data_IF_128126386322
#
_entry.id   IF_128126386322
#
_cell.length_a   1.000
_cell.length_b   1.000
_cell.length_c   1.000
_cell.angle_alpha   90.00
_cell.angle_beta   90.00
_cell.angle_gamma   90.00
#
_symmetry.space_group_name_H-M   'P 1'
#
loop_
_entity.id
_entity.type
_entity.pdbx_description
1 polymer ?
#
# COMPACT_ATOMS: atom_id res chain seq x y z
N UNK A 1 14.45 -0.11 14.70
CA UNK A 1 13.71 -1.56 14.19
C UNK A 1 14.58 -1.98 13.44
N UNK A 2 14.28 -3.79 13.30
CA UNK A 2 14.93 -4.15 12.88
C UNK A 2 14.68 -5.08 11.09
N UNK A 3 15.23 -5.08 10.36
CA UNK A 3 14.85 -5.58 8.95
C UNK A 3 13.85 -6.55 9.36
N UNK A 4 12.88 -6.92 8.78
CA UNK A 4 11.56 -8.05 9.11
C UNK A 4 11.06 -8.69 7.77
N UNK A 5 11.06 -9.83 7.13
CA UNK A 5 10.08 -10.37 6.24
C UNK A 5 9.15 -11.32 7.30
N UNK A 6 8.15 -10.61 6.26
CA UNK A 6 6.76 -11.42 6.61
C UNK A 6 6.21 -12.32 6.04
N UNK A 7 6.52 -13.77 6.20
CA UNK A 7 6.17 -14.79 4.60
C UNK A 7 5.18 -15.48 5.10
N UNK A 8 4.08 -15.90 4.17
CA UNK A 8 2.73 -16.67 4.55
C UNK A 8 1.98 -16.69 5.66
N UNK A 9 1.25 -15.65 5.70
CA UNK A 9 0.38 -15.42 6.64
C UNK A 9 -0.88 -14.57 6.20
N UNK A 10 -2.16 -14.73 6.59
CA UNK A 10 -3.19 -13.94 6.24
C UNK A 10 -2.74 -12.59 7.57
N UNK A 11 -2.21 -12.01 7.18
CA UNK A 11 -2.42 -10.36 7.67
C UNK A 11 -3.25 -9.90 7.22
N UNK A 12 -4.72 -10.18 8.13
CA UNK A 12 -5.71 -9.58 8.01
C UNK A 12 -5.48 -8.55 9.04
N UNK A 13 -4.83 -7.44 8.39
CA UNK A 13 -4.50 -5.97 8.68
C UNK A 13 -6.58 -5.70 8.97
N UNK A 14 -6.66 -5.68 10.31
CA UNK A 14 -7.92 -5.15 10.18
C UNK A 14 -8.04 -4.07 10.39
N UNK A 15 -6.80 -3.04 10.26
CA UNK A 15 -6.67 -1.59 9.93
C UNK A 15 -5.81 -1.45 8.78
N UNK A 16 -6.62 -0.80 7.80
CA UNK A 16 -5.44 -0.83 6.32
C UNK A 16 -4.26 0.38 7.03
N UNK A 17 -3.39 0.17 7.30
CA UNK A 17 -1.93 0.97 7.80
C UNK A 17 -1.15 0.14 7.86
N UNK A 18 -0.02 -0.27 6.39
CA UNK A 18 1.56 -0.79 6.84
C UNK A 18 2.43 0.61 7.20
N UNK A 19 2.84 0.88 8.29
CA UNK A 19 3.72 2.17 8.46
C UNK A 19 4.54 1.85 9.25
N UNK A 20 5.82 3.32 9.25
CA UNK A 20 6.93 3.22 9.47
C UNK A 20 8.21 3.47 8.55
N UNK A 21 9.37 3.52 9.05
CA UNK A 21 10.35 3.46 8.35
C UNK A 21 11.62 2.06 8.76
N UNK A 22 10.55 0.92 8.81
CA UNK A 22 11.63 -0.38 9.04
C UNK A 22 11.99 -0.78 6.75
N UNK A 23 12.86 -1.86 7.37
CA UNK A 23 12.89 -2.21 5.97
C UNK A 23 12.09 -4.20 5.99
N UNK A 24 11.32 -3.54 4.80
CA UNK A 24 10.18 -4.92 5.70
C UNK A 24 9.73 -5.18 4.12
N UNK A 25 9.50 -6.70 4.30
CA UNK A 25 8.94 -7.87 2.86
C UNK A 25 7.92 -8.25 3.30
N UNK A 26 6.52 -7.61 2.67
CA UNK A 26 5.45 -9.15 2.87
C UNK A 26 4.96 -9.77 2.15
N UNK A 27 5.54 -10.74 1.83
CA UNK A 27 5.48 -11.38 0.98
C UNK A 27 4.68 -12.73 1.23
N UNK A 28 3.94 -12.88 0.08
CA UNK A 28 2.14 -14.00 -0.21
C UNK A 28 1.32 -13.51 0.93
N UNK A 29 1.62 -12.08 1.21
CA UNK A 29 0.52 -11.77 2.26
C UNK A 29 -1.03 -11.33 1.52
N UNK A 30 -1.88 -11.39 2.39
CA UNK A 30 -3.43 -10.87 1.43
C UNK A 30 -3.73 -9.72 2.59
N UNK A 31 -3.48 -8.45 1.92
CA UNK A 31 -3.74 -7.11 3.06
C UNK A 31 -5.48 -6.96 2.17
N UNK A 32 -5.93 -6.46 3.41
CA UNK A 32 -7.55 -6.42 2.98
C UNK A 32 -8.30 -5.29 3.73
N UNK A 33 -8.79 -4.29 2.83
CA UNK A 33 -9.24 -2.69 2.78
C UNK A 33 -10.65 -2.99 3.49
N UNK A 34 -10.52 -2.71 4.80
CA UNK A 34 -11.90 -2.31 5.27
C UNK A 34 -12.58 -0.98 5.03
N UNK A 35 -14.06 -1.07 5.55
CA UNK A 35 -14.62 0.05 5.59
C UNK A 35 -14.25 1.47 6.35
N UNK A 36 -13.75 2.38 5.73
CA UNK A 36 -13.17 3.76 6.53
C UNK A 36 -14.21 4.07 7.38
N UNK A 37 -13.72 5.04 8.09
CA UNK A 37 -14.63 5.87 8.84
C UNK A 37 -15.24 6.68 7.66
N UNK A 38 -16.47 7.55 7.79
CA UNK A 38 -17.28 8.50 6.86
C UNK A 38 -16.24 9.27 6.76
N UNK A 39 -16.16 9.77 5.42
CA UNK A 39 -14.99 11.19 4.80
C UNK A 39 -13.85 9.99 4.48
N UNK A 40 -13.40 9.33 5.12
CA UNK A 40 -11.72 8.79 4.92
C UNK A 40 -11.70 7.89 3.66
N UNK A 41 -10.47 7.88 3.79
CA UNK A 41 -9.64 7.30 2.32
C UNK A 41 -9.14 5.79 2.54
N UNK A 42 -8.99 4.58 2.19
CA UNK A 42 -8.11 3.81 2.57
C UNK A 42 -6.29 3.53 2.46
N UNK A 43 -5.49 3.64 2.40
CA UNK A 43 -3.66 3.90 2.11
C UNK A 43 -3.45 2.68 2.82
N UNK A 44 -3.00 1.70 1.81
CA UNK A 44 -2.01 0.47 2.33
C UNK A 44 -0.99 0.75 2.69
N UNK A 45 -0.08 1.57 2.52
CA UNK A 45 1.19 2.07 2.87
C UNK A 45 1.67 3.50 3.46
N UNK A 46 2.20 3.46 4.73
CA UNK A 46 2.68 4.85 4.73
C UNK A 46 3.92 4.89 5.16
N UNK A 47 4.87 5.14 4.44
CA UNK A 47 5.99 4.51 4.83
C UNK A 47 6.82 6.17 5.18
N UNK A 48 7.63 5.49 5.94
CA UNK A 48 8.31 7.12 6.85
C UNK A 48 9.87 7.11 6.48
N UNK A 49 10.87 6.83 5.65
CA UNK A 49 12.03 7.19 5.62
C UNK A 49 11.90 8.44 5.10
N UNK A 50 13.15 9.59 5.64
CA UNK A 50 13.19 10.64 6.19
C UNK A 50 14.97 10.65 5.72
N UNK A 51 15.58 10.11 5.46
CA UNK A 51 17.32 10.32 5.29
C UNK A 51 17.35 9.28 3.91
N UNK A 52 17.57 9.66 2.96
CA UNK A 52 17.96 8.88 1.57
C UNK A 52 19.06 7.63 1.91
N UNK A 53 20.18 8.18 2.88
CA UNK A 53 21.04 6.96 2.52
C UNK A 53 20.69 5.73 3.97
N UNK A 54 19.09 5.83 4.50
CA UNK A 54 18.32 4.82 5.09
C UNK A 54 18.35 3.57 4.31
N UNK A 55 18.67 2.93 3.89
CA UNK A 55 17.86 1.10 3.28
C UNK A 55 16.99 1.02 4.09
N UNK A 56 15.64 1.64 4.40
CA UNK A 56 14.28 1.19 4.97
C UNK A 56 13.43 1.19 3.20
N UNK A 57 12.13 0.68 3.30
CA UNK A 57 11.53 0.46 2.91
C UNK A 57 10.25 -0.50 2.77
N UNK A 58 9.01 -0.59 2.26
CA UNK A 58 7.91 -1.77 2.32
C UNK A 58 8.03 -2.75 1.22
N UNK A 59 8.23 -3.31 1.02
CA UNK A 59 8.22 -4.58 -0.34
C UNK A 59 7.15 -5.07 -0.20
N UNK A 60 5.47 -5.30 -0.97
CA UNK A 60 4.36 -6.15 -0.90
C UNK A 60 4.86 -6.95 -1.95
N UNK A 61 4.98 -8.10 -2.13
CA UNK A 61 5.10 -8.80 -2.81
C UNK A 61 4.73 -10.57 -3.17
N UNK A 62 4.36 -11.11 -4.31
CA UNK A 62 3.59 -12.06 -4.11
C UNK A 62 2.29 -12.75 -3.79
N UNK A 63 1.71 -11.39 -3.28
CA UNK A 63 0.39 -11.79 -2.70
C UNK A 63 -0.78 -10.87 -3.15
N UNK A 64 -2.09 -10.17 -2.35
CA UNK A 64 -2.84 -9.82 -2.82
C UNK A 64 -3.00 -8.40 -2.14
N UNK A 65 -3.64 -7.48 -2.81
CA UNK A 65 -4.81 -6.48 -2.05
C UNK A 65 -6.06 -6.71 -2.57
N UNK A 66 -7.01 -7.03 -1.49
CA UNK A 66 -8.41 -7.38 -1.72
C UNK A 66 -9.48 -6.55 -0.60
N UNK A 67 -10.77 -6.55 -1.11
CA UNK A 67 -11.86 -5.86 -0.30
C UNK A 67 -12.07 -6.70 1.09
N UNK A 68 -12.38 -6.43 2.24
CA UNK A 68 -12.84 -6.76 3.08
C UNK A 68 -14.42 -7.07 2.88
N UNK A 69 -14.60 -7.72 3.77
CA UNK A 69 -16.67 -8.09 3.21
C UNK A 69 -17.93 -6.67 3.96
N UNK A 70 -16.81 -6.26 4.96
CA UNK A 70 -17.60 -4.45 5.38
C UNK A 70 -17.68 -3.65 4.35
N UNK A 71 -16.88 -4.05 3.32
CA UNK A 71 -16.10 -2.25 2.21
C UNK A 71 -17.14 -3.06 1.04
N UNK A 72 -17.46 -4.46 1.05
CA UNK A 72 -17.75 -4.95 -0.60
C UNK A 72 -18.98 -4.20 -1.00
N UNK A 73 -19.42 -4.00 -0.21
CA UNK A 73 -20.98 -2.92 -1.10
C UNK A 73 -20.62 -1.80 -0.71
N UNK A 74 -19.71 -1.00 -0.42
CA UNK A 74 -19.44 0.20 -0.54
C UNK A 74 -18.07 0.88 -1.48
N UNK A 75 -17.48 -0.20 -1.98
CA UNK A 75 -16.04 -0.29 -2.40
C UNK A 75 -16.30 0.63 -3.52
N UNK A 76 -17.44 1.42 -4.17
CA UNK A 76 -17.76 2.33 -5.42
C UNK A 76 -17.39 3.76 -4.96
N UNK A 77 -18.22 4.03 -3.21
CA UNK A 77 -17.79 5.02 -2.61
C UNK A 77 -16.80 5.19 -1.94
N UNK A 78 -16.01 4.15 -1.87
CA UNK A 78 -14.09 4.27 -0.87
C UNK A 78 -12.97 4.47 -1.56
N UNK A 79 -12.91 5.62 -1.79
CA UNK A 79 -11.53 5.43 -2.74
C UNK A 79 -10.24 5.01 -1.85
N UNK A 80 -9.66 3.84 -2.48
CA UNK A 80 -8.63 3.23 -2.00
C UNK A 80 -6.53 3.36 -2.66
N UNK A 81 -5.80 3.71 -2.47
CA UNK A 81 -4.45 3.55 -2.56
C UNK A 81 -3.49 3.20 -2.29
N UNK A 82 -2.77 2.70 -3.07
CA UNK A 82 -1.41 1.77 -2.45
C UNK A 82 -0.42 2.04 -1.59
N UNK A 83 -0.18 3.92 -1.31
CA UNK A 83 0.80 4.39 -0.38
C UNK A 83 0.08 5.75 -0.19
N UNK A 84 0.78 6.89 0.52
CA UNK A 84 0.64 7.78 0.60
C UNK A 84 2.28 8.00 1.40
N UNK A 85 3.24 9.55 1.33
CA UNK A 85 4.21 9.62 1.63
C UNK A 85 4.12 10.30 3.06
N UNK A 86 4.75 9.48 4.04
CA UNK A 86 4.72 10.18 5.40
C UNK A 86 5.66 11.40 5.57
N UNK A 87 6.68 10.63 4.88
CA UNK A 87 7.99 11.46 5.21
C UNK A 87 9.44 11.66 3.62
N UNK A 88 9.86 12.42 3.31
CA UNK A 88 10.37 13.06 2.60
C UNK A 88 10.99 12.00 1.44
N UNK A 89 11.44 10.54 1.77
CA UNK A 89 12.23 9.49 0.80
C UNK A 89 11.59 8.66 0.92
N UNK A 90 9.82 8.56 1.30
CA UNK A 90 9.14 7.68 1.47
C UNK A 90 9.34 6.37 0.69
N UNK A 91 9.27 4.80 0.68
CA UNK A 91 9.90 3.64 -0.15
C UNK A 91 8.96 2.67 0.26
N UNK A 92 8.14 2.50 -0.76
CA UNK A 92 7.64 1.52 -1.14
C UNK A 92 7.24 1.07 -2.34
N UNK A 93 7.10 -0.36 -2.71
CA UNK A 93 6.96 -1.32 -3.85
C UNK A 93 5.66 -2.38 -4.20
N UNK A 94 5.36 -2.19 -5.09
CA UNK A 94 4.38 -3.66 -4.97
C UNK A 94 4.57 -4.30 -6.31
N UNK A 95 4.95 -5.75 -6.20
CA UNK A 95 5.70 -6.48 -7.12
C UNK A 95 4.75 -8.11 -7.13
N UNK A 96 4.35 -8.41 -8.17
CA UNK A 96 3.75 -9.15 -8.72
C UNK A 96 2.73 -9.88 -7.74
N UNK A 97 1.99 -8.71 -7.42
CA UNK A 97 1.03 -8.63 -6.67
C UNK A 97 -0.20 -8.62 -7.16
N UNK A 98 -1.39 -9.28 -6.87
CA UNK A 98 -3.13 -9.26 -7.19
C UNK A 98 -3.78 -8.19 -6.66
N UNK A 99 -3.87 -7.30 -7.49
CA UNK A 99 -4.65 -6.33 -7.20
C UNK A 99 -6.31 -5.96 -7.45
N UNK A 100 -7.41 -6.17 -6.51
CA UNK A 100 -8.89 -6.16 -6.88
C UNK A 100 -8.99 -4.93 -7.48
N UNK A 101 -10.73 -4.60 -7.43
CA UNK A 101 -10.83 -3.72 -8.45
C UNK A 101 -11.14 -2.16 -7.66
N UNK A 102 -10.51 -2.10 -6.35
CA UNK A 102 -10.42 -1.10 -5.26
C UNK A 102 -9.91 -0.12 -5.49
N UNK A 103 -8.50 -0.52 -5.95
CA UNK A 103 -7.53 0.35 -6.35
C UNK A 103 -7.46 1.37 -7.02
N UNK A 104 -7.70 2.75 -6.75
CA UNK A 104 -8.15 4.12 -7.39
C UNK A 104 -7.33 3.62 -8.98
N UNK A 105 -7.26 3.86 -9.94
CA UNK A 105 -7.05 4.26 -10.95
C UNK A 105 -5.09 5.22 -10.69
N UNK A 106 -4.99 5.86 -10.29
CA UNK A 106 -4.38 6.89 -10.09
C UNK A 106 -2.54 6.01 -8.65
N UNK A 107 -3.71 4.72 -8.48
CA UNK A 107 -2.31 4.43 -8.03
C UNK A 107 -2.02 4.95 -6.32
N UNK A 108 -1.21 5.91 -6.42
CA UNK A 108 -0.46 6.88 -4.97
C UNK A 108 -1.55 8.15 -5.01
N UNK A 109 -1.59 8.55 -3.68
CA UNK A 109 -2.27 9.92 -2.76
C UNK A 109 -1.26 10.72 -2.45
N UNK A 110 -0.90 11.89 -2.87
CA UNK A 110 0.24 12.81 -2.13
C UNK A 110 -0.72 13.00 -0.38
N UNK A 111 0.65 13.25 0.09
CA UNK A 111 0.65 13.61 1.55
C UNK A 111 0.24 15.27 1.62
N UNK A 112 0.70 16.14 0.93
CA UNK A 112 0.64 17.57 0.88
C UNK A 112 0.84 18.13 0.04
N UNK A 113 0.03 18.84 -1.11
CA UNK A 113 0.25 19.15 -2.44
C UNK A 113 1.21 18.54 -3.12
N UNK A 114 2.66 19.49 -3.06
CA UNK A 114 3.95 18.50 -4.02
C UNK A 114 5.23 17.90 -3.00
N UNK A 115 4.56 17.86 -1.29
CA UNK A 115 5.18 17.36 -0.56
C UNK A 115 5.86 15.78 -1.14
N UNK A 116 7.25 15.35 -1.39
CA UNK A 116 7.84 14.16 -1.33
C UNK A 116 8.03 14.08 -2.69
N UNK A 117 7.31 14.48 -3.37
CA UNK A 117 6.73 14.27 -5.11
C UNK A 117 8.03 14.06 -6.00
N UNK A 118 8.73 14.66 -5.52
CA UNK A 118 10.66 14.68 -6.42
C UNK A 118 11.46 13.38 -5.87
N UNK A 119 11.21 12.92 -4.46
CA UNK A 119 11.75 12.37 -3.62
C UNK A 119 11.82 11.17 -3.29
N UNK A 120 10.70 10.99 -2.98
CA UNK A 120 9.84 9.53 -3.25
C UNK A 120 10.28 8.56 -4.06
N UNK A 121 9.91 7.46 -3.99
CA UNK A 121 10.51 6.07 -4.50
C UNK A 121 9.26 5.39 -4.41
N UNK A 122 8.30 5.03 -5.24
CA UNK A 122 6.83 4.39 -5.30
C UNK A 122 6.75 3.71 -6.62
N UNK A 123 6.82 2.54 -6.68
CA UNK A 123 6.91 1.33 -7.36
C UNK A 123 5.97 0.27 -7.64
N UNK A 124 5.38 0.50 -8.90
CA UNK A 124 4.81 -1.24 -9.63
C UNK A 124 5.62 -1.98 -10.53
N UNK A 125 5.89 -3.25 -9.66
CA UNK A 125 6.49 -4.39 -11.16
C UNK A 125 5.51 -5.41 -11.25
N UNK A 126 5.14 -5.75 -12.61
CA UNK A 126 4.40 -7.50 -13.05
C UNK A 126 3.34 -7.65 -12.40
N UNK A 127 2.28 -6.67 -11.58
CA UNK A 127 1.24 -6.70 -10.90
C UNK A 127 0.02 -6.85 -11.54
N UNK A 128 -1.03 -7.84 -11.30
CA UNK A 128 -1.96 -7.96 -11.94
C UNK A 128 -3.23 -7.27 -11.55
N UNK A 129 -3.88 -6.50 -11.98
CA UNK A 129 -5.10 -5.81 -11.32
C UNK A 129 -6.48 -6.50 -12.33
N UNK A 130 -6.99 -7.09 -11.36
CA UNK A 130 -8.49 -7.53 -11.86
C UNK A 130 -9.26 -6.09 -12.67
N UNK A 131 -9.54 -6.40 -13.77
CA UNK A 131 -10.30 -5.91 -14.54
C UNK A 131 -9.61 -4.27 -15.02
N UNK A 132 -8.28 -4.23 -15.57
CA UNK A 132 -7.84 -3.04 -16.35
C UNK A 132 -7.55 -3.62 -17.36
N UNK A 133 -8.33 -3.48 -18.42
CA UNK A 133 -8.08 -4.23 -19.92
C UNK A 133 -6.84 -3.75 -20.41
N UNK A 134 -5.69 -4.76 -21.04
CA UNK A 134 -4.24 -4.32 -21.44
C UNK A 134 -4.31 -3.73 -22.59
#
# INVERSE_FOLDING_TARGET
MEAGTVAGGRVACDLLLVFGDAAAVLQGCSLYARCPAPGQKNVVTTQGREDPNQSTGIVVQGGKVAVAADLASLVANVSSYLGRPWKRYSCAVFAQTKMEALVHPRGWLEWNATFALDTLYYAEYMNRVCCKPI
#
